data_IF_949468563180
#
_entry.id   IF_949468563180
#
_cell.length_a   1.000
_cell.length_b   1.000
_cell.length_c   1.000
_cell.angle_alpha   90.00
_cell.angle_beta   90.00
_cell.angle_gamma   90.00
#
_symmetry.space_group_name_H-M   'P 1'
#
loop_
_entity.id
_entity.type
_entity.pdbx_description
1 polymer ?
#
# COMPACT_ATOMS: atom_id res chain seq x y z
N UNK A 1 39.49 19.32 60.23
CA UNK A 1 40.64 19.77 58.77
C UNK A 1 40.31 18.35 57.62
N UNK A 2 40.54 19.25 56.66
CA UNK A 2 39.89 18.55 55.31
C UNK A 2 40.26 17.56 55.00
N UNK A 3 39.87 16.38 53.57
CA UNK A 3 39.20 16.76 53.29
C UNK A 3 38.09 16.11 52.29
N UNK A 4 37.18 16.02 51.64
CA UNK A 4 36.60 16.62 50.41
C UNK A 4 37.81 15.81 49.21
N UNK A 5 36.47 15.29 48.99
CA UNK A 5 36.40 14.58 47.86
C UNK A 5 35.30 13.27 47.75
N UNK A 6 34.24 13.31 46.79
CA UNK A 6 33.78 12.04 46.37
C UNK A 6 32.16 13.07 45.90
N UNK A 7 32.36 13.82 45.40
CA UNK A 7 31.28 14.88 44.16
C UNK A 7 32.00 13.47 43.05
N UNK A 8 31.30 13.28 42.19
CA UNK A 8 31.62 12.36 40.72
C UNK A 8 31.71 11.05 40.99
N UNK A 9 30.47 10.20 41.25
CA UNK A 9 29.96 9.10 40.36
C UNK A 9 28.60 8.51 40.74
N UNK A 10 27.61 9.37 40.37
CA UNK A 10 26.32 8.72 40.41
C UNK A 10 25.61 9.22 39.50
N UNK A 11 26.21 9.63 37.54
CA UNK A 11 25.97 10.74 37.08
C UNK A 11 26.47 9.58 35.42
N UNK A 12 26.54 7.93 35.63
CA UNK A 12 27.23 7.10 34.94
C UNK A 12 26.37 6.18 35.05
N UNK A 13 25.26 5.78 34.64
CA UNK A 13 24.85 4.55 34.29
C UNK A 13 23.07 4.69 34.18
N UNK A 14 23.20 5.65 33.10
CA UNK A 14 22.14 6.15 32.43
C UNK A 14 22.69 5.50 30.99
N UNK A 15 23.22 4.22 31.13
CA UNK A 15 23.87 3.45 29.45
C UNK A 15 22.38 3.47 29.15
N UNK A 16 22.27 4.37 27.96
CA UNK A 16 21.43 4.04 27.08
C UNK A 16 21.74 2.77 26.46
N UNK A 17 21.03 2.00 26.30
CA UNK A 17 21.04 0.76 25.29
C UNK A 17 20.69 1.63 23.99
N UNK A 18 21.26 1.77 23.37
CA UNK A 18 21.60 2.60 22.26
C UNK A 18 22.99 1.19 21.48
N UNK A 19 21.94 -0.07 21.73
CA UNK A 19 21.82 -1.08 20.97
C UNK A 19 22.32 -0.61 19.14
N UNK A 20 23.45 -0.39 18.93
CA UNK A 20 23.57 -0.62 17.36
C UNK A 20 23.06 -1.44 17.13
N UNK A 21 22.25 -2.17 16.10
CA UNK A 21 21.90 -2.98 15.20
C UNK A 21 23.02 -3.80 15.16
N UNK A 22 24.00 -4.08 15.41
CA UNK A 22 25.33 -4.87 15.12
C UNK A 22 24.99 -6.10 16.12
N UNK A 23 24.50 -5.69 16.89
CA UNK A 23 24.42 -6.68 18.31
C UNK A 23 23.04 -7.73 18.24
N UNK A 24 22.12 -7.77 17.62
CA UNK A 24 21.25 -8.34 17.28
C UNK A 24 20.93 -9.50 16.30
N UNK A 25 22.04 -10.07 15.79
CA UNK A 25 22.46 -11.14 14.46
C UNK A 25 20.95 -10.90 13.66
N UNK A 26 20.73 -9.42 13.88
CA UNK A 26 19.15 -9.59 12.86
C UNK A 26 19.97 -9.42 10.84
N UNK A 27 19.33 -9.81 10.22
CA UNK A 27 19.39 -9.23 8.66
C UNK A 27 17.78 -8.64 8.29
N UNK A 28 18.73 -7.25 8.31
CA UNK A 28 17.97 -6.14 7.54
C UNK A 28 16.85 -7.06 6.49
N UNK A 29 15.63 -6.89 6.09
CA UNK A 29 14.94 -6.72 5.27
C UNK A 29 15.54 -6.18 3.23
N UNK A 30 15.27 -7.04 2.25
CA UNK A 30 15.54 -6.45 1.32
C UNK A 30 15.17 -5.16 1.00
N UNK A 31 16.28 -4.38 0.42
CA UNK A 31 15.14 -3.08 0.31
C UNK A 31 14.92 -2.98 -1.19
N UNK A 32 15.07 -3.76 -1.89
CA UNK A 32 14.47 -3.72 -3.54
C UNK A 32 12.98 -3.95 -3.52
N UNK A 33 12.13 -3.78 -4.13
CA UNK A 33 10.75 -4.64 -4.66
C UNK A 33 10.98 -5.54 -5.13
N UNK A 34 10.36 -6.98 -5.11
CA UNK A 34 9.94 -7.66 -5.66
C UNK A 34 9.84 -7.68 -7.43
N UNK A 35 10.52 -8.21 -8.52
CA UNK A 35 9.66 -8.20 -9.41
C UNK A 35 8.13 -8.46 -9.89
N UNK A 36 7.95 -8.93 -9.78
CA UNK A 36 6.14 -8.87 -9.46
C UNK A 36 5.76 -7.53 -8.85
N UNK A 37 5.79 -6.98 -7.60
CA UNK A 37 5.49 -5.76 -7.84
C UNK A 37 5.92 -4.82 -8.29
N UNK A 38 7.49 -4.74 -9.22
CA UNK A 38 7.64 -4.03 -9.93
C UNK A 38 6.30 -3.77 -11.27
N UNK A 39 6.04 -5.37 -12.11
CA UNK A 39 5.28 -5.29 -12.35
C UNK A 39 3.61 -5.04 -12.15
N UNK A 40 3.64 -4.91 -11.15
CA UNK A 40 1.88 -4.28 -10.75
C UNK A 40 2.26 -2.86 -11.21
N UNK A 41 2.79 -2.05 -10.90
CA UNK A 41 3.78 -1.02 -10.87
C UNK A 41 3.31 -0.43 -11.95
N UNK A 42 3.71 -1.48 -12.87
CA UNK A 42 4.56 -0.41 -14.27
C UNK A 42 3.02 0.23 -15.07
N UNK A 43 1.96 -0.22 -14.81
CA UNK A 43 1.06 0.68 -15.76
C UNK A 43 0.97 1.81 -15.11
N UNK A 44 1.11 2.57 -13.62
CA UNK A 44 0.92 3.75 -13.45
C UNK A 44 2.08 4.19 -13.56
N UNK A 45 3.08 4.02 -13.79
CA UNK A 45 4.53 4.98 -13.94
C UNK A 45 4.86 6.19 -14.55
N UNK A 46 3.82 6.12 -15.51
CA UNK A 46 3.63 7.19 -16.63
C UNK A 46 2.29 8.42 -15.55
N UNK A 47 2.74 9.73 -15.50
CA UNK A 47 1.70 10.24 -14.75
C UNK A 47 0.95 10.70 -15.98
N UNK A 48 -0.55 10.33 -16.23
CA UNK A 48 -1.50 10.44 -17.01
C UNK A 48 -2.89 10.54 -16.90
N UNK A 49 -3.94 10.85 -18.07
CA UNK A 49 -5.14 10.69 -17.41
C UNK A 49 -5.73 9.64 -18.70
N UNK A 50 -6.81 8.92 -17.89
CA UNK A 50 -7.27 7.84 -18.65
C UNK A 50 -9.13 8.63 -18.77
N UNK A 51 -9.91 8.13 -19.84
CA UNK A 51 -10.85 8.56 -19.70
C UNK A 51 -11.40 6.76 -19.13
N UNK A 52 -12.89 7.34 -18.66
CA UNK A 52 -13.50 5.84 -17.99
C UNK A 52 -15.15 6.56 -18.82
N UNK A 53 -15.85 5.73 -18.49
CA UNK A 53 -17.12 5.80 -19.11
C UNK A 53 -18.49 5.15 -17.93
N UNK A 54 -19.65 5.72 -18.21
CA UNK A 54 -20.49 5.19 -16.98
C UNK A 54 -21.33 4.40 -17.94
N UNK A 55 -22.74 3.67 -17.68
CA UNK A 55 -23.66 3.04 -18.78
C UNK A 55 -24.59 3.99 -19.39
N UNK A 56 -24.43 5.04 -18.62
CA UNK A 56 -25.04 6.50 -19.53
C UNK A 56 -24.86 7.02 -20.70
N UNK A 57 -23.73 6.81 -20.78
CA UNK A 57 -22.17 7.41 -21.49
C UNK A 57 -21.80 8.51 -21.56
N UNK A 58 -21.87 9.09 -20.29
CA UNK A 58 -21.02 10.17 -19.88
C UNK A 58 -19.79 9.77 -19.42
N UNK A 59 -18.66 10.84 -19.63
CA UNK A 59 -17.62 10.79 -19.38
C UNK A 59 -17.15 11.13 -18.41
N UNK A 60 -16.29 10.84 -18.00
CA UNK A 60 -14.90 11.55 -16.99
C UNK A 60 -13.52 11.15 -16.94
N UNK A 61 -12.70 11.31 -15.98
CA UNK A 61 -11.62 11.46 -16.22
C UNK A 61 -10.69 10.81 -14.85
N UNK A 62 -10.04 10.01 -14.56
CA UNK A 62 -9.08 9.62 -13.88
C UNK A 62 -7.57 10.26 -14.23
N UNK A 63 -6.82 10.82 -13.41
CA UNK A 63 -5.92 11.35 -13.12
C UNK A 63 -5.07 10.68 -12.17
N UNK A 64 -3.61 10.07 -13.06
CA UNK A 64 -2.75 8.94 -12.69
C UNK A 64 -1.72 9.56 -12.10
N UNK A 65 -1.33 9.91 -11.05
CA UNK A 65 -0.04 10.46 -10.46
C UNK A 65 1.12 9.42 -9.71
N UNK A 66 2.39 9.18 -10.38
CA UNK A 66 3.20 8.31 -10.01
C UNK A 66 4.76 8.55 -9.30
N UNK A 67 5.01 8.37 -8.01
CA UNK A 67 5.81 8.69 -7.09
C UNK A 67 6.35 7.11 -7.13
N UNK A 68 7.91 7.76 -6.48
CA UNK A 68 8.99 6.84 -6.44
C UNK A 68 10.11 7.12 -5.02
N UNK A 69 9.34 6.63 -3.80
CA UNK A 69 10.13 7.27 -2.47
C UNK A 69 11.12 5.85 -1.51
N UNK A 70 11.94 6.51 -0.23
CA UNK A 70 12.11 5.09 0.24
C UNK A 70 11.01 5.44 1.54
N UNK A 71 11.07 3.85 2.36
CA UNK A 71 10.26 4.10 3.55
C UNK A 71 11.40 3.23 4.79
N UNK A 72 11.48 3.37 5.76
CA UNK A 72 11.91 2.65 7.01
C UNK A 72 11.20 1.49 6.93
N UNK A 73 11.46 0.46 6.54
CA UNK A 73 10.85 -0.78 6.88
C UNK A 73 11.92 -1.88 7.35
N UNK A 74 10.59 -2.57 8.12
CA UNK A 74 11.29 -3.70 9.29
C UNK A 74 10.89 -3.07 11.10
N UNK A 75 11.89 -3.71 11.84
CA UNK A 75 11.96 -3.27 13.04
C UNK A 75 12.93 -2.08 13.40
N UNK A 76 12.52 -1.46 14.79
CA UNK A 76 13.22 -0.50 14.99
C UNK A 76 14.73 -0.64 15.09
N UNK A 77 15.00 -1.95 15.47
CA UNK A 77 16.41 -2.57 15.78
C UNK A 77 16.92 -3.42 14.70
N UNK A 78 16.28 -3.75 13.34
CA UNK A 78 16.54 -4.22 12.38
C UNK A 78 15.74 -3.67 10.60
N UNK A 79 16.11 -3.10 10.21
CA UNK A 79 15.75 -2.31 9.12
C UNK A 79 16.06 -1.54 8.51
N UNK A 80 15.52 -1.08 6.92
CA UNK A 80 16.62 -0.49 5.91
C UNK A 80 15.62 0.36 5.27
N UNK A 81 15.75 1.38 4.53
CA UNK A 81 15.16 2.31 3.79
C UNK A 81 15.51 1.25 2.24
N UNK A 82 13.84 0.76 2.81
CA UNK A 82 13.06 0.14 1.39
C UNK A 82 12.64 1.04 0.14
N UNK A 83 12.34 0.90 -1.05
CA UNK A 83 11.90 1.81 -1.97
C UNK A 83 10.18 1.67 -1.94
N UNK A 84 9.93 2.47 -2.33
CA UNK A 84 7.79 2.42 -2.18
C UNK A 84 7.99 2.87 -3.33
N UNK A 85 7.05 2.44 -3.65
CA UNK A 85 6.34 3.18 -5.69
C UNK A 85 4.64 3.23 -5.13
N UNK A 86 3.90 4.42 -5.09
CA UNK A 86 3.23 4.92 -5.40
C UNK A 86 2.30 5.65 -6.50
N UNK A 87 1.44 4.58 -6.51
CA UNK A 87 0.33 5.82 -7.70
C UNK A 87 -1.03 6.23 -7.15
N UNK A 88 -1.15 7.69 -7.15
CA UNK A 88 -1.92 8.33 -6.63
C UNK A 88 -3.26 8.43 -7.81
N UNK A 89 -4.60 7.66 -7.51
CA UNK A 89 -5.45 7.55 -8.38
C UNK A 89 -6.90 8.47 -8.77
N UNK A 90 -7.16 9.83 -8.78
CA UNK A 90 -7.70 10.78 -8.84
C UNK A 90 -8.90 10.42 -9.83
N UNK A 91 -10.09 10.81 -8.92
CA UNK A 91 -11.16 10.66 -9.88
C UNK A 91 -12.09 12.26 -9.47
N UNK A 92 -13.10 12.45 -10.86
CA UNK A 92 -13.47 13.93 -10.44
C UNK A 92 -14.73 13.93 -10.40
N UNK A 93 -15.23 12.59 -10.68
CA UNK A 93 -17.22 12.31 -10.45
C UNK A 93 -17.89 11.30 -10.19
N UNK A 94 -18.02 10.98 -8.95
CA UNK A 94 -17.67 11.27 -7.83
C UNK A 94 -16.07 12.22 -7.12
N UNK A 95 -15.88 13.07 -7.01
CA UNK A 95 -13.98 13.05 -6.67
C UNK A 95 -14.10 12.10 -5.13
N UNK A 96 -13.04 11.34 -5.74
CA UNK A 96 -12.22 10.27 -4.64
C UNK A 96 -10.39 10.06 -5.02
N UNK A 97 -9.97 9.65 -3.55
CA UNK A 97 -8.32 9.56 -4.26
C UNK A 97 -8.32 7.77 -3.76
N UNK A 98 -8.07 7.14 -4.81
CA UNK A 98 -7.22 5.79 -3.75
C UNK A 98 -5.30 5.86 -4.23
N UNK A 99 -4.74 5.07 -3.64
CA UNK A 99 -3.64 4.97 -3.70
C UNK A 99 -3.75 3.31 -3.92
N UNK A 100 -2.70 3.06 -5.13
CA UNK A 100 -2.02 1.69 -5.14
C UNK A 100 -0.20 1.59 -4.57
N UNK A 101 0.16 1.08 -3.84
CA UNK A 101 1.49 1.25 -3.14
C UNK A 101 1.99 -0.24 -3.52
N UNK A 102 3.17 -0.41 -4.13
CA UNK A 102 4.38 -1.07 -3.50
C UNK A 102 5.39 -1.24 -2.20
N UNK A 103 5.48 -1.29 -1.51
CA UNK A 103 6.23 -1.33 -0.29
C UNK A 103 6.80 -2.56 0.61
N UNK A 104 7.79 -2.25 1.24
CA UNK A 104 8.31 -4.03 2.03
C UNK A 104 8.41 -4.65 1.53
N UNK A 105 9.22 -5.03 0.11
CA UNK A 105 9.51 -5.77 -0.71
C UNK A 105 8.70 -6.60 -1.57
N UNK A 106 7.77 -7.29 -0.73
CA UNK A 106 6.87 -7.88 -1.25
C UNK A 106 5.10 -7.46 -1.15
N UNK A 107 4.76 -6.24 -0.86
CA UNK A 107 3.76 -5.66 0.29
C UNK A 107 2.66 -4.75 -1.37
N UNK A 108 1.75 -5.21 -1.60
CA UNK A 108 0.98 -4.22 -2.62
C UNK A 108 -0.52 -3.65 -1.81
N UNK A 109 -0.37 -2.51 -1.09
CA UNK A 109 -1.54 -1.76 -0.65
C UNK A 109 -2.65 -1.39 -1.58
N UNK A 110 -3.87 -1.38 -1.53
CA UNK A 110 -4.34 -0.86 -2.22
C UNK A 110 -5.57 0.47 -1.19
N UNK A 111 -5.76 1.16 -1.03
CA UNK A 111 -6.38 2.39 0.12
C UNK A 111 -7.26 3.62 -0.75
N UNK A 112 -7.77 4.29 0.29
CA UNK A 112 -8.34 5.36 0.18
C UNK A 112 -7.69 6.32 0.87
N UNK A 113 -8.19 7.52 1.06
CA UNK A 113 -8.08 8.76 2.17
C UNK A 113 -8.50 8.28 4.16
N UNK A 114 -8.71 7.08 3.92
CA UNK A 114 -9.30 6.50 5.05
C UNK A 114 -8.83 4.61 4.91
N UNK A 115 -8.36 4.05 5.58
CA UNK A 115 -7.67 3.04 5.30
C UNK A 115 -8.69 1.51 5.35
N UNK A 116 -8.86 1.15 4.06
CA UNK A 116 -9.56 0.19 3.63
C UNK A 116 -8.97 -1.35 3.11
N UNK A 117 -7.48 -1.23 2.59
CA UNK A 117 -7.02 -3.13 2.30
C UNK A 117 -5.60 -2.92 2.37
N UNK A 118 -5.01 -4.37 2.55
CA UNK A 118 -3.50 -4.51 2.27
C UNK A 118 -3.43 -5.87 1.13
N UNK A 119 -2.59 -6.09 0.54
CA UNK A 119 -2.63 -6.83 -0.65
C UNK A 119 -0.79 -7.20 -0.45
N UNK A 120 -0.38 -9.00 0.06
CA UNK A 120 1.24 -9.71 0.62
C UNK A 120 1.13 -10.07 -0.98
N UNK A 121 1.89 -9.28 -2.30
CA UNK A 121 2.59 -10.07 -3.16
C UNK A 121 3.40 -11.33 -2.71
N UNK A 122 3.51 -12.05 -2.80
CA UNK A 122 4.62 -13.26 -2.76
C UNK A 122 4.06 -14.81 -1.86
N UNK A 123 3.22 -14.59 -1.68
CA UNK A 123 2.44 -15.68 -0.94
C UNK A 123 1.15 -16.23 -1.55
N UNK A 124 0.39 -15.23 -2.78
CA UNK A 124 -0.90 -14.96 -3.16
C UNK A 124 -2.10 -14.97 -2.18
N UNK A 125 -1.23 -14.77 -1.11
CA UNK A 125 -2.30 -14.26 -0.12
C UNK A 125 -3.09 -12.80 0.22
N UNK A 126 -4.01 -12.62 0.27
CA UNK A 126 -4.54 -11.04 0.76
C UNK A 126 -4.67 -11.53 2.40
N UNK A 127 -4.62 -9.95 2.72
CA UNK A 127 -4.42 -9.89 4.10
C UNK A 127 -4.93 -8.62 3.97
N UNK A 128 -6.22 -8.48 5.02
CA UNK A 128 -6.45 -6.96 5.41
C UNK A 128 -5.42 -5.96 6.80
N UNK A 129 -5.27 -5.10 6.17
CA UNK A 129 -4.24 -4.16 7.38
C UNK A 129 -4.62 -4.24 8.75
N UNK A 130 -5.62 -4.80 8.95
CA UNK A 130 -5.60 -4.90 11.10
C UNK A 130 -4.83 -6.77 10.82
N UNK A 131 -4.06 -7.36 10.18
CA UNK A 131 -3.55 -8.34 10.22
C UNK A 131 -4.50 -9.86 10.88
N UNK A 132 -5.77 -10.09 10.37
CA UNK A 132 -6.92 -10.62 10.31
C UNK A 132 -6.79 -11.09 8.87
N UNK A 133 -6.38 -12.62 8.94
CA UNK A 133 -6.71 -13.75 7.97
C UNK A 133 -8.42 -13.90 7.76
N UNK A 134 -9.32 -12.40 7.08
CA UNK A 134 -10.16 -12.28 7.15
C UNK A 134 -11.19 -13.20 5.90
N UNK A 135 -12.18 -13.69 6.39
CA UNK A 135 -13.10 -14.32 5.65
C UNK A 135 -13.89 -13.54 4.66
N UNK A 136 -12.99 -12.17 3.74
CA UNK A 136 -13.73 -11.53 3.03
C UNK A 136 -13.38 -12.34 1.56
N UNK A 137 -12.73 -13.63 1.89
CA UNK A 137 -13.21 -14.58 0.57
C UNK A 137 -14.22 -15.03 0.01
N UNK A 138 -15.29 -14.75 0.03
CA UNK A 138 -16.33 -14.91 -0.18
C UNK A 138 -16.92 -14.20 -1.07
N UNK A 139 -16.53 -12.97 -1.30
CA UNK A 139 -17.19 -11.67 -2.19
C UNK A 139 -16.16 -11.87 -3.56
N UNK A 140 -14.73 -12.11 -3.38
CA UNK A 140 -13.60 -12.09 -4.09
C UNK A 140 -13.10 -13.52 -5.57
N UNK A 141 -13.75 -13.70 -6.84
CA UNK A 141 -13.51 -15.12 -7.39
C UNK A 141 -12.86 -14.17 -8.28
N UNK A 142 -11.56 -14.85 -8.11
CA UNK A 142 -10.24 -15.09 -8.83
C UNK A 142 -11.11 -15.99 -10.32
N UNK A 143 -10.98 -15.49 -11.36
CA UNK A 143 -11.09 -15.87 -12.57
C UNK A 143 -9.84 -16.53 -13.41
N UNK A 144 -9.39 -17.76 -13.26
CA UNK A 144 -8.17 -18.38 -13.69
C UNK A 144 -6.99 -18.32 -13.07
N UNK A 145 -5.39 -19.46 -13.43
CA UNK A 145 -4.75 -19.63 -13.16
C UNK A 145 -3.78 -19.06 -13.19
N UNK A 146 -3.74 -17.44 -13.03
CA UNK A 146 -2.95 -16.21 -13.75
C UNK A 146 -3.74 -14.98 -13.02
N UNK A 147 -2.79 -14.48 -12.15
CA UNK A 147 -3.03 -13.58 -11.38
C UNK A 147 -3.09 -12.01 -11.95
N UNK A 148 -3.47 -11.72 -13.13
CA UNK A 148 -4.07 -10.82 -13.90
C UNK A 148 -4.32 -9.65 -13.70
N UNK A 149 -5.72 -9.62 -12.99
CA UNK A 149 -6.43 -8.38 -12.43
C UNK A 149 -6.76 -8.75 -10.42
N UNK A 150 -6.92 -7.77 -9.85
CA UNK A 150 -7.52 -7.93 -8.22
C UNK A 150 -8.66 -6.91 -8.46
N UNK A 151 -9.15 -7.70 -7.87
CA UNK A 151 -11.18 -7.06 -7.64
C UNK A 151 -11.17 -6.71 -6.31
N UNK A 152 -11.32 -5.44 -5.98
CA UNK A 152 -11.86 -5.13 -4.62
C UNK A 152 -13.16 -4.39 -4.50
N UNK A 153 -14.46 -5.13 -3.19
CA UNK A 153 -15.90 -4.58 -3.21
C UNK A 153 -15.75 -4.88 -2.09
N UNK A 154 -16.60 -3.86 -1.95
CA UNK A 154 -16.54 -3.78 -0.44
C UNK A 154 -18.08 -3.60 -0.26
N UNK A 155 -18.53 -5.01 0.89
CA UNK A 155 -20.43 -5.39 1.10
C UNK A 155 -20.95 -4.25 1.87
N UNK A 156 -20.34 -3.51 2.86
CA UNK A 156 -20.50 -3.04 4.05
C UNK A 156 -19.94 -1.24 4.06
N UNK A 157 -20.20 -0.40 3.37
CA UNK A 157 -18.86 0.67 3.03
C UNK A 157 -20.30 1.72 3.20
N UNK A 158 -20.74 1.98 4.44
CA UNK A 158 -21.20 3.00 5.44
C UNK A 158 -20.15 4.07 4.71
N UNK A 159 -20.56 5.00 4.30
CA UNK A 159 -19.69 6.53 3.52
C UNK A 159 -18.87 6.22 2.60
N UNK A 160 -18.35 5.37 2.22
CA UNK A 160 -17.33 5.12 1.18
C UNK A 160 -17.16 5.80 -0.20
N UNK A 161 -16.27 6.24 -1.05
CA UNK A 161 -16.68 7.00 -2.03
C UNK A 161 -16.45 6.02 -2.82
N UNK A 162 -15.65 4.91 -3.08
CA UNK A 162 -15.16 3.47 -3.77
C UNK A 162 -16.33 2.28 -3.06
N UNK A 163 -16.98 1.75 -3.76
CA UNK A 163 -17.83 -0.06 -3.38
C UNK A 163 -17.17 -0.80 -4.12
N UNK A 164 -16.69 -0.45 -5.18
CA UNK A 164 -15.31 -1.66 -5.79
C UNK A 164 -14.24 -1.00 -6.67
N UNK A 165 -13.52 -1.89 -7.59
CA UNK A 165 -12.25 -1.35 -7.97
C UNK A 165 -11.76 -2.54 -8.48
N UNK A 166 -11.47 -2.95 -9.93
CA UNK A 166 -10.61 -3.49 -10.53
C UNK A 166 -9.52 -3.12 -11.03
N UNK A 167 -8.23 -3.40 -10.33
CA UNK A 167 -6.95 -3.29 -10.82
C UNK A 167 -6.37 -4.75 -11.78
N UNK A 168 -5.41 -4.34 -13.00
CA UNK A 168 -5.00 -5.07 -13.47
C UNK A 168 -3.40 -5.00 -13.39
N UNK A 169 -2.52 -5.85 -13.94
CA UNK A 169 -0.93 -6.35 -13.27
C UNK A 169 -0.43 -5.02 -15.10
N UNK A 170 -1.05 -5.36 -16.30
CA UNK A 170 -0.75 -4.67 -17.26
C UNK A 170 -1.11 -3.53 -17.75
N UNK A 171 -2.70 -3.12 -17.34
CA UNK A 171 -3.41 -2.00 -17.99
C UNK A 171 -3.70 -0.76 -16.87
N UNK A 172 -3.47 -1.22 -15.68
CA UNK A 172 -4.00 -0.57 -14.52
C UNK A 172 -5.64 -0.56 -14.06
N UNK A 173 -6.03 0.24 -13.64
CA UNK A 173 -7.12 0.14 -13.34
C UNK A 173 -8.29 0.23 -14.52
N UNK A 174 -9.33 -0.97 -14.54
CA UNK A 174 -10.12 -1.40 -15.71
C UNK A 174 -11.43 -0.65 -14.84
N UNK A 175 -12.15 -0.94 -14.14
CA UNK A 175 -13.03 -0.76 -13.35
C UNK A 175 -13.57 -0.01 -12.12
N UNK A 176 -14.14 0.95 -11.81
CA UNK A 176 -14.57 1.03 -10.38
C UNK A 176 -16.20 1.09 -10.30
N UNK A 177 -17.08 1.25 -9.04
CA UNK A 177 -17.93 1.44 -8.87
C UNK A 177 -18.00 1.87 -7.68
N UNK A 178 -18.97 3.67 -7.83
CA UNK A 178 -19.19 4.71 -6.94
C UNK A 178 -19.89 4.28 -5.84
N UNK A 179 -19.87 4.85 -4.65
CA UNK A 179 -20.80 5.25 -3.45
C UNK A 179 -22.50 4.51 -3.93
N UNK A 180 -22.77 5.07 -4.99
CA UNK A 180 -23.97 5.89 -5.94
C UNK A 180 -24.17 3.95 -6.32
N UNK A 181 -23.24 3.19 -6.73
CA UNK A 181 -23.13 1.57 -7.45
C UNK A 181 -23.16 2.04 -8.69
N UNK A 182 -22.71 3.17 -9.12
CA UNK A 182 -22.68 3.51 -10.74
C UNK A 182 -21.01 2.91 -11.43
N UNK A 183 -21.27 1.76 -11.79
CA UNK A 183 -19.62 1.00 -12.89
C UNK A 183 -19.25 2.12 -13.81
N UNK A 184 -17.98 2.49 -13.49
CA UNK A 184 -17.29 3.22 -14.35
C UNK A 184 -16.46 2.27 -15.06
N UNK A 185 -16.20 2.75 -16.47
CA UNK A 185 -15.53 1.48 -16.81
C UNK A 185 -14.16 3.02 -17.92
N UNK A 186 -13.44 1.73 -17.92
CA UNK A 186 -11.96 2.51 -18.65
C UNK A 186 -12.54 2.95 -20.76
N UNK A 187 -12.48 3.59 -21.16
CA UNK A 187 -12.62 3.13 -22.41
C UNK A 187 -11.64 2.80 -23.61
#
# INVERSE_FOLDING_TARGET
MKPLLFLFLSTSLASCCLVSSVDCNCEPPAPDLTPELIDWMKPYQETTMVALTDPSGEIDTLSIAFVVDTEFCGGDECGSECERRTAQLSFGNPPATLFVMAYENNNLQIRSDSPLLDYHAGSGSLWTSAGYEGEYSDDFSFGSDTLEALQLFCTECGGQPVRGLTISRTIGPIEWIDADGILWKKL
#
